data_IF_602432855624
#
_entry.id   IF_602432855624
#
_cell.length_a   1.000
_cell.length_b   1.000
_cell.length_c   1.000
_cell.angle_alpha   90.00
_cell.angle_beta   90.00
_cell.angle_gamma   90.00
#
_symmetry.space_group_name_H-M   'P 1'
#
loop_
_entity.id
_entity.type
_entity.pdbx_description
1 polymer ?
#
# COMPACT_ATOMS: atom_id res chain seq x y z
N UNK A 1 0.40 8.46 17.96
CA UNK A 1 0.48 7.12 18.13
C UNK A 1 0.29 7.01 16.75
N UNK A 2 1.51 6.49 15.95
CA UNK A 2 1.35 6.21 14.52
C UNK A 2 0.40 5.42 14.05
N UNK A 3 -0.39 5.68 13.36
CA UNK A 3 -1.68 3.99 13.01
C UNK A 3 -0.79 3.10 12.17
N UNK A 4 -0.16 2.54 12.95
CA UNK A 4 0.77 0.90 12.03
C UNK A 4 -0.06 0.24 10.97
N UNK A 5 -1.08 0.50 11.30
CA UNK A 5 -2.18 -0.57 10.51
C UNK A 5 -3.67 -0.13 10.10
N UNK A 6 -3.81 -0.17 8.63
CA UNK A 6 -4.61 0.38 8.08
C UNK A 6 -5.48 -0.57 7.72
N UNK A 7 -6.64 -0.51 7.60
CA UNK A 7 -8.25 -1.53 7.55
C UNK A 7 -8.55 -1.38 6.02
N UNK A 8 -8.55 -2.39 5.30
CA UNK A 8 -8.91 -3.05 4.04
C UNK A 8 -10.37 -2.78 3.60
N UNK A 9 -10.46 -2.14 2.98
CA UNK A 9 -11.73 -2.40 1.76
C UNK A 9 -12.50 -3.62 1.79
N UNK A 10 -13.32 -4.10 2.73
CA UNK A 10 -14.24 -5.40 2.36
C UNK A 10 -15.05 -5.18 1.17
N UNK A 11 -15.54 -4.64 0.92
CA UNK A 11 -16.29 -4.37 -0.78
C UNK A 11 -15.45 -4.20 -1.84
N UNK A 12 -14.20 -4.10 -1.75
CA UNK A 12 -13.28 -3.98 -2.85
C UNK A 12 -12.53 -5.40 -3.23
N UNK A 13 -12.39 -5.96 -2.36
CA UNK A 13 -12.55 -7.68 -3.03
C UNK A 13 -14.03 -8.87 -3.81
N UNK A 14 -14.86 -8.01 -2.89
CA UNK A 14 -16.34 -8.23 -4.18
C UNK A 14 -16.12 -7.26 -5.40
N UNK A 15 -15.30 -6.28 -6.06
CA UNK A 15 -15.88 -5.51 -6.68
C UNK A 15 -16.76 -5.22 -6.51
N UNK A 16 -17.44 -4.60 -5.41
CA UNK A 16 -18.59 -3.69 -5.12
C UNK A 16 -17.97 -2.11 -4.29
N UNK A 17 -16.90 -1.59 -3.85
CA UNK A 17 -16.09 -0.59 -3.79
C UNK A 17 -15.50 0.10 -5.34
N UNK A 18 -16.37 0.88 -5.94
CA UNK A 18 -15.68 1.63 -6.92
C UNK A 18 -15.63 3.19 -6.32
N UNK A 19 -15.40 3.41 -5.37
CA UNK A 19 -15.06 5.00 -4.83
C UNK A 19 -13.48 5.29 -4.84
N UNK A 20 -13.54 6.26 -5.51
CA UNK A 20 -12.28 7.07 -5.88
C UNK A 20 -11.48 7.82 -4.66
N UNK A 21 -12.24 7.89 -3.53
CA UNK A 21 -11.78 7.93 -1.96
C UNK A 21 -12.09 7.40 -1.60
N UNK A 22 -11.87 5.84 -1.70
CA UNK A 22 -12.21 5.34 -0.24
C UNK A 22 -10.97 5.42 0.88
N UNK A 23 -12.15 5.48 2.16
CA UNK A 23 -11.25 5.25 3.43
C UNK A 23 -10.65 4.68 3.59
N UNK A 24 -11.05 3.25 3.02
CA UNK A 24 -10.02 2.04 3.48
C UNK A 24 -9.11 1.64 2.03
N UNK A 25 -7.71 1.03 2.64
CA UNK A 25 -7.06 0.19 1.64
C UNK A 25 -7.91 -1.06 0.70
N UNK A 26 -7.64 -0.23 -0.69
CA UNK A 26 -7.71 -1.18 -2.14
C UNK A 26 -6.39 -1.82 -1.86
N UNK A 27 -6.54 -3.32 -1.35
CA UNK A 27 -4.51 -4.14 -1.93
C UNK A 27 -5.41 -4.83 -2.98
N UNK A 28 -4.33 -4.99 -3.57
CA UNK A 28 -4.13 -5.44 -4.77
C UNK A 28 -3.09 -6.52 -4.96
N UNK A 29 -2.41 -6.51 -3.20
CA UNK A 29 -0.90 -7.10 -3.45
C UNK A 29 -1.20 -8.51 -2.84
N UNK A 30 -1.02 -9.92 -3.14
CA UNK A 30 -1.16 -10.74 -2.46
C UNK A 30 -0.39 -11.24 -1.61
N UNK A 31 0.85 -10.75 -1.58
CA UNK A 31 1.94 -11.15 -0.84
C UNK A 31 1.77 -10.46 0.56
N UNK A 32 1.30 -9.31 0.61
CA UNK A 32 0.99 -8.45 1.99
C UNK A 32 0.23 -9.32 3.01
N UNK A 33 0.65 -8.95 4.11
CA UNK A 33 -0.08 -9.88 5.34
C UNK A 33 -1.00 -9.32 5.48
N UNK A 34 -2.10 -9.57 6.21
CA UNK A 34 -3.63 -8.89 6.53
C UNK A 34 -3.75 -10.00 7.97
N UNK A 35 -4.03 -8.59 8.65
CA UNK A 35 -4.04 -9.75 10.03
C UNK A 35 -5.55 -8.64 10.32
N UNK A 36 -6.93 -9.85 10.83
CA UNK A 36 -7.47 -8.75 11.35
C UNK A 36 -8.56 -8.16 10.20
N UNK A 37 -8.56 -8.27 8.66
CA UNK A 37 -9.13 -7.16 8.16
C UNK A 37 -8.18 -6.23 7.49
N UNK A 38 -7.16 -6.12 8.62
CA UNK A 38 -6.05 -4.65 8.69
C UNK A 38 -4.76 -5.21 7.81
N UNK A 39 -3.98 -4.11 7.39
CA UNK A 39 -2.64 -4.43 6.73
C UNK A 39 -1.67 -3.49 7.42
N UNK A 40 -0.32 -4.70 8.08
CA UNK A 40 0.44 -3.16 8.80
C UNK A 40 1.13 -2.29 7.45
N UNK A 41 1.36 -1.08 7.60
CA UNK A 41 1.71 -0.40 6.90
C UNK A 41 3.69 -0.34 7.25
N UNK A 42 4.77 -0.64 6.17
CA UNK A 42 5.82 -0.62 5.88
C UNK A 42 6.81 0.55 6.61
N UNK A 43 6.84 0.44 7.64
CA UNK A 43 7.41 1.65 8.08
C UNK A 43 8.84 2.21 7.38
N UNK A 44 9.60 0.94 6.98
CA UNK A 44 10.94 1.15 6.04
C UNK A 44 10.46 2.15 4.78
N UNK A 45 9.14 1.95 4.38
CA UNK A 45 8.98 2.15 3.03
C UNK A 45 8.29 3.58 2.66
N UNK A 46 7.86 3.82 4.18
CA UNK A 46 7.51 5.72 4.16
C UNK A 46 8.79 6.22 4.21
N UNK A 47 9.78 5.55 5.11
CA UNK A 47 10.94 6.31 4.79
C UNK A 47 12.05 6.39 3.81
N UNK A 48 11.29 5.68 2.21
CA UNK A 48 12.03 5.26 1.08
C UNK A 48 13.23 4.38 1.07
N UNK A 49 13.40 3.85 2.44
CA UNK A 49 14.20 2.34 2.84
C UNK A 49 13.88 1.28 2.63
N UNK A 50 12.50 0.91 2.20
CA UNK A 50 12.42 -0.08 1.64
C UNK A 50 12.77 -0.97 0.72
N UNK A 51 13.60 -1.69 -0.10
CA UNK A 51 14.21 -2.32 -1.05
C UNK A 51 13.35 -3.77 -1.41
N UNK A 52 12.87 -4.32 -0.36
CA UNK A 52 12.18 -5.61 -0.70
C UNK A 52 11.16 -5.60 -1.66
N UNK A 53 11.37 -6.77 -2.46
CA UNK A 53 10.73 -6.91 -4.22
C UNK A 53 9.33 -7.58 -3.22
N UNK A 54 9.10 -8.21 -2.62
CA UNK A 54 7.85 -8.77 -2.16
C UNK A 54 7.63 -8.50 -0.66
N UNK A 55 7.32 -7.17 -0.43
CA UNK A 55 7.15 -6.68 1.22
C UNK A 55 6.40 -7.06 1.92
N UNK A 56 6.23 -7.85 2.65
CA UNK A 56 4.91 -8.18 3.40
C UNK A 56 4.27 -7.34 4.12
N UNK A 57 4.88 -6.23 4.57
CA UNK A 57 4.20 -4.90 4.85
C UNK A 57 3.78 -4.08 3.79
N UNK A 58 2.39 -3.29 3.84
CA UNK A 58 1.96 -2.53 2.82
C UNK A 58 2.86 -1.31 2.78
N UNK A 59 2.93 -1.08 1.61
CA UNK A 59 3.68 0.16 1.17
C UNK A 59 2.78 1.44 0.72
N UNK A 60 2.05 2.37 1.31
CA UNK A 60 1.64 3.21 0.97
C UNK A 60 2.16 3.90 -0.03
N UNK A 61 1.48 3.72 -1.24
CA UNK A 61 1.46 4.67 -2.52
C UNK A 61 1.67 5.58 -2.51
N UNK A 62 2.82 6.76 -2.31
CA UNK A 62 3.70 8.09 -2.52
C UNK A 62 3.12 8.61 -3.94
N UNK A 63 1.99 9.25 -4.23
CA UNK A 63 1.49 9.81 -5.82
C UNK A 63 2.26 10.34 -6.12
N UNK A 64 3.58 11.07 -5.38
CA UNK A 64 4.41 12.22 -5.94
C UNK A 64 6.04 12.33 -5.82
N UNK A 65 6.08 10.70 -5.88
CA UNK A 65 7.92 10.16 -6.27
C UNK A 65 8.61 9.86 -7.32
N UNK A 66 7.50 9.52 -8.10
CA UNK A 66 7.65 8.95 -9.60
C UNK A 66 8.44 9.79 -10.64
N UNK A 67 8.08 10.97 -10.07
CA UNK A 67 9.15 12.64 -11.01
C UNK A 67 10.63 12.26 -10.78
N UNK A 68 10.79 11.56 -10.09
CA UNK A 68 12.32 11.85 -9.16
C UNK A 68 13.51 10.27 -9.68
N UNK A 69 13.00 9.76 -10.91
CA UNK A 69 13.63 8.79 -11.56
C UNK A 69 13.70 9.14 -13.06
N UNK A 70 14.99 10.14 -13.02
CA UNK A 70 15.27 10.46 -14.47
C UNK A 70 16.08 8.60 -15.01
N UNK A 71 15.59 8.19 -16.08
CA UNK A 71 16.39 7.29 -16.39
C UNK A 71 15.30 5.86 -16.79
N UNK A 72 14.22 5.86 -17.40
CA UNK A 72 13.94 5.02 -18.41
C UNK A 72 14.18 5.48 -19.49
N UNK A 73 15.54 5.68 -20.22
CA UNK A 73 16.04 5.46 -21.32
C UNK A 73 16.81 4.75 -21.29
N UNK A 74 16.79 3.08 -21.89
CA UNK A 74 17.72 2.16 -22.83
C UNK A 74 16.43 1.25 -22.96
#
# INVERSE_FOLDING_TARGET
MLLDTLPLCRDFKSSQCNRPQCKFVHLMEDYVEVTEGKVTVCRDSVKGKCRRHLCKYYHIPVILSALAAPNLTT
#
